data_IF_823292097316
#
_entry.id   IF_823292097316
#
_cell.length_a   1.000
_cell.length_b   1.000
_cell.length_c   1.000
_cell.angle_alpha   90.00
_cell.angle_beta   90.00
_cell.angle_gamma   90.00
#
_symmetry.space_group_name_H-M   'P 1'
#
loop_
_entity.id
_entity.type
_entity.pdbx_description
1 polymer ?
#
# COMPACT_ATOMS: atom_id res chain seq x y z
N UNK A 1 -69.48 16.48 -16.65
CA UNK A 1 -67.28 16.38 -17.18
C UNK A 1 -66.00 16.59 -16.07
N UNK A 2 -66.31 17.86 -15.67
CA UNK A 2 -65.61 18.02 -13.97
C UNK A 2 -65.24 16.98 -13.22
N UNK A 3 -66.25 16.82 -12.79
CA UNK A 3 -66.45 15.88 -11.61
C UNK A 3 -66.03 13.98 -11.88
N UNK A 4 -66.06 13.45 -13.62
CA UNK A 4 -65.79 12.41 -14.26
C UNK A 4 -64.34 12.54 -14.19
N UNK A 5 -63.64 13.92 -14.61
CA UNK A 5 -62.42 13.74 -14.92
C UNK A 5 -61.28 13.51 -13.79
N UNK A 6 -62.04 14.25 -12.78
CA UNK A 6 -61.32 13.91 -11.43
C UNK A 6 -61.66 12.71 -11.08
N UNK A 7 -62.63 11.75 -11.13
CA UNK A 7 -62.51 10.51 -10.11
C UNK A 7 -61.47 9.51 -11.14
N UNK A 8 -61.28 9.83 -12.76
CA UNK A 8 -60.56 9.01 -13.64
C UNK A 8 -58.92 9.49 -13.15
N UNK A 9 -58.81 10.47 -12.87
CA UNK A 9 -57.39 11.10 -12.47
C UNK A 9 -57.33 10.37 -11.35
N UNK A 10 -58.04 10.11 -9.91
CA UNK A 10 -57.48 9.87 -8.81
C UNK A 10 -57.64 8.49 -9.09
N UNK A 11 -58.23 7.44 -10.18
CA UNK A 11 -58.65 6.28 -10.11
C UNK A 11 -56.66 5.98 -11.13
N UNK A 12 -56.08 7.04 -11.97
CA UNK A 12 -54.94 6.55 -12.59
C UNK A 12 -54.04 6.55 -11.55
N UNK A 13 -54.09 7.45 -10.61
CA UNK A 13 -52.76 7.94 -9.74
C UNK A 13 -52.87 6.50 -8.25
N UNK A 14 -54.39 6.54 -7.95
CA UNK A 14 -53.98 5.15 -7.09
C UNK A 14 -53.37 3.97 -7.86
N UNK A 15 -53.78 3.62 -8.97
CA UNK A 15 -53.59 2.75 -9.99
C UNK A 15 -51.70 2.41 -9.78
N UNK A 16 -51.15 3.77 -10.31
CA UNK A 16 -49.80 4.20 -10.20
C UNK A 16 -48.97 3.90 -9.21
N UNK A 17 -49.91 4.46 -8.11
CA UNK A 17 -49.22 4.58 -6.76
C UNK A 17 -49.09 2.44 -6.64
N UNK A 18 -50.23 1.82 -6.69
CA UNK A 18 -50.41 0.76 -6.07
C UNK A 18 -49.44 -0.19 -7.14
N UNK A 19 -49.01 0.01 -8.19
CA UNK A 19 -47.69 -0.60 -9.35
C UNK A 19 -46.59 -0.17 -8.55
N UNK A 20 -46.38 0.98 -8.39
CA UNK A 20 -45.11 1.65 -7.61
C UNK A 20 -44.77 0.24 -5.95
N UNK A 21 -45.52 0.66 -5.63
CA UNK A 21 -45.64 -0.43 -4.22
C UNK A 21 -45.66 -1.85 -4.77
N UNK A 22 -46.14 -2.44 -5.16
CA UNK A 22 -46.38 -3.60 -5.69
C UNK A 22 -44.75 -4.11 -6.44
N UNK A 23 -44.20 -3.03 -7.53
CA UNK A 23 -42.73 -3.02 -7.85
C UNK A 23 -41.52 -3.36 -6.31
N UNK A 24 -42.20 -2.33 -5.87
CA UNK A 24 -41.25 -1.80 -4.51
C UNK A 24 -40.92 -3.11 -3.74
N UNK A 25 -42.16 -3.98 -3.43
CA UNK A 25 -42.34 -4.56 -2.13
C UNK A 25 -41.54 -6.32 -3.32
N UNK A 26 -41.90 -6.18 -4.47
CA UNK A 26 -41.27 -7.00 -5.35
C UNK A 26 -39.92 -7.11 -5.35
N UNK A 27 -39.39 -6.41 -5.64
CA UNK A 27 -37.42 -6.15 -5.66
C UNK A 27 -37.16 -6.04 -4.02
N UNK A 28 -38.02 -5.91 -3.17
CA UNK A 28 -37.50 -5.87 -1.93
C UNK A 28 -37.30 -7.57 -1.41
N UNK A 29 -38.15 -8.04 -1.64
CA UNK A 29 -38.38 -9.65 -1.84
C UNK A 29 -37.38 -10.53 -2.42
N UNK A 30 -37.32 -10.19 -3.55
CA UNK A 30 -36.50 -10.77 -4.58
C UNK A 30 -34.83 -10.59 -4.35
N UNK A 31 -34.72 -9.01 -3.77
CA UNK A 31 -33.13 -8.69 -3.03
C UNK A 31 -32.77 -9.26 -1.63
N UNK A 32 -33.92 -9.74 -0.74
CA UNK A 32 -33.57 -9.58 0.63
C UNK A 32 -32.84 -10.80 0.48
N UNK A 33 -31.77 -10.81 2.29
CA UNK A 33 -31.00 -12.19 2.11
C UNK A 33 -31.53 -13.65 2.50
N UNK A 34 -31.23 -14.19 1.74
CA UNK A 34 -31.22 -15.69 2.47
C UNK A 34 -30.75 -16.05 3.94
N UNK A 35 -31.05 -17.24 4.30
CA UNK A 35 -30.74 -17.39 5.65
C UNK A 35 -29.17 -17.78 5.65
N UNK A 36 -28.28 -16.83 6.59
CA UNK A 36 -27.48 -17.20 6.49
C UNK A 36 -26.65 -16.33 5.22
N UNK A 37 -27.14 -15.64 4.29
CA UNK A 37 -26.72 -15.00 3.50
C UNK A 37 -25.88 -13.57 3.46
N UNK A 38 -24.54 -13.34 3.26
CA UNK A 38 -24.09 -11.80 3.73
C UNK A 38 -24.56 -10.63 2.87
N UNK A 39 -25.31 -9.95 4.03
CA UNK A 39 -25.90 -8.65 3.48
C UNK A 39 -25.25 -7.30 3.34
N UNK A 40 -25.61 -6.09 2.60
CA UNK A 40 -25.45 -5.02 2.73
C UNK A 40 -26.55 -4.14 2.97
N UNK A 41 -26.74 -3.32 3.46
CA UNK A 41 -27.97 -1.91 3.53
C UNK A 41 -27.35 -0.85 2.47
N UNK A 42 -28.64 -0.60 1.47
CA UNK A 42 -28.35 0.12 0.55
C UNK A 42 -29.59 1.18 0.82
N UNK A 43 -28.97 2.29 0.65
CA UNK A 43 -29.88 3.40 0.58
C UNK A 43 -30.50 3.97 -0.64
N UNK A 44 -32.10 4.04 -0.70
CA UNK A 44 -32.63 4.60 -1.63
C UNK A 44 -34.03 5.48 -1.57
N UNK A 45 -32.91 6.61 -1.57
CA UNK A 45 -33.52 8.02 -1.05
C UNK A 45 -33.75 7.66 0.27
N UNK A 46 -35.05 8.19 1.56
CA UNK A 46 -35.71 8.18 2.88
C UNK A 46 -35.66 6.41 3.36
N UNK A 47 -34.93 5.42 2.09
CA UNK A 47 -35.42 4.17 2.23
C UNK A 47 -34.27 3.43 2.65
N UNK A 48 -33.88 2.38 3.38
CA UNK A 48 -33.25 1.81 3.69
C UNK A 48 -33.36 0.40 3.52
N UNK A 49 -32.69 -0.58 2.38
CA UNK A 49 -33.12 -1.93 2.05
C UNK A 49 -32.19 -2.83 2.58
N UNK A 50 -31.77 -4.13 3.01
CA UNK A 50 -31.00 -5.07 2.80
C UNK A 50 -31.31 -6.00 2.47
N UNK A 51 -29.96 -5.87 1.69
CA UNK A 51 -29.72 -7.11 0.15
C UNK A 51 -29.04 -8.01 0.51
N UNK A 52 -29.33 -8.88 0.58
CA UNK A 52 -28.52 -10.25 -0.08
C UNK A 52 -27.17 -9.76 -1.33
N UNK A 53 -26.31 -9.75 -0.67
CA UNK A 53 -25.15 -9.61 -1.38
C UNK A 53 -24.84 -10.79 -2.70
N UNK A 54 -25.13 -12.08 -2.37
CA UNK A 54 -24.81 -12.98 -3.14
C UNK A 54 -26.43 -13.50 -4.40
N UNK A 55 -27.22 -13.16 -3.57
CA UNK A 55 -28.29 -12.59 -4.52
C UNK A 55 -28.26 -11.88 -5.44
N UNK A 56 -28.37 -10.72 -4.72
CA UNK A 56 -27.68 -9.40 -5.70
C UNK A 56 -27.21 -9.50 -6.95
N UNK A 57 -25.71 -10.33 -6.96
CA UNK A 57 -24.89 -10.69 -7.64
C UNK A 57 -25.34 -11.66 -9.00
N UNK A 58 -26.09 -12.71 -8.67
CA UNK A 58 -26.59 -13.81 -9.34
C UNK A 58 -27.85 -13.02 -10.02
N UNK A 59 -28.66 -12.10 -9.30
CA UNK A 59 -29.78 -11.15 -10.26
C UNK A 59 -28.61 -10.66 -11.19
N UNK A 60 -27.61 -9.85 -11.12
CA UNK A 60 -27.61 -8.60 -12.10
C UNK A 60 -26.46 -9.41 -13.07
N UNK A 61 -25.92 -10.64 -12.46
CA UNK A 61 -25.19 -11.62 -13.78
C UNK A 61 -26.36 -12.72 -14.52
N UNK A 62 -27.87 -12.50 -13.95
CA UNK A 62 -28.63 -13.42 -14.82
C UNK A 62 -28.75 -12.55 -16.34
N UNK A 63 -28.63 -13.91 -17.45
CA UNK A 63 -29.82 -13.31 -18.54
C UNK A 63 -30.34 -12.76 -19.04
N UNK A 64 -31.79 -12.78 -17.96
CA UNK A 64 -32.71 -12.25 -17.81
C UNK A 64 -33.00 -10.97 -17.40
N UNK A 65 -31.85 -10.47 -16.50
CA UNK A 65 -31.65 -9.24 -15.59
C UNK A 65 -31.03 -8.06 -16.22
N UNK A 66 -29.59 -8.72 -16.49
CA UNK A 66 -28.35 -8.37 -17.33
C UNK A 66 -28.85 -7.05 -18.53
N UNK A 67 -29.29 -7.76 -19.15
CA UNK A 67 -29.85 -6.75 -19.95
C UNK A 67 -30.71 -4.99 -19.52
N UNK A 68 -31.36 -5.38 -19.03
CA UNK A 68 -31.52 -3.86 -18.25
C UNK A 68 -30.98 -3.42 -17.52
N UNK A 69 -29.87 -3.93 -17.30
CA UNK A 69 -28.30 -3.13 -17.19
C UNK A 69 -27.40 -2.51 -17.81
N UNK A 70 -27.69 -2.68 -19.24
CA UNK A 70 -27.42 -2.11 -20.27
C UNK A 70 -27.48 -0.50 -20.42
N UNK A 71 -26.70 0.37 -20.92
CA UNK A 71 -26.02 1.57 -20.76
C UNK A 71 -26.44 2.66 -19.28
N UNK A 72 -26.85 1.57 -18.12
CA UNK A 72 -27.20 2.18 -17.14
C UNK A 72 -25.63 2.38 -16.07
N UNK A 73 -25.69 3.71 -15.75
CA UNK A 73 -24.33 4.37 -15.00
C UNK A 73 -24.79 3.86 -13.22
N UNK A 74 -24.36 4.17 -12.21
CA UNK A 74 -24.43 3.92 -11.11
C UNK A 74 -22.33 4.47 -10.31
N UNK A 75 -23.05 5.65 -9.55
CA UNK A 75 -22.08 6.39 -8.81
C UNK A 75 -22.09 5.31 -7.66
N UNK A 76 -20.70 5.10 -7.18
CA UNK A 76 -19.91 3.79 -6.19
C UNK A 76 -18.94 4.51 -5.91
N UNK A 77 -18.33 4.31 -4.34
CA UNK A 77 -17.60 4.48 -3.58
C UNK A 77 -15.99 4.51 -4.90
N UNK A 78 -16.04 4.01 -5.73
CA UNK A 78 -14.58 3.23 -6.85
C UNK A 78 -15.33 4.84 -7.93
N UNK A 79 -15.75 4.91 -8.31
CA UNK A 79 -16.14 5.86 -9.07
C UNK A 79 -17.53 5.66 -9.88
N UNK A 80 -17.74 6.51 -10.97
CA UNK A 80 -19.08 6.28 -11.89
C UNK A 80 -18.40 5.39 -12.45
N UNK A 81 -19.64 4.00 -12.56
CA UNK A 81 -19.66 2.33 -13.19
C UNK A 81 -20.24 2.46 -13.90
N UNK A 82 -20.39 2.26 -15.13
CA UNK A 82 -21.19 2.04 -16.69
C UNK A 82 -21.30 0.56 -16.61
N UNK A 83 -22.63 0.12 -16.95
CA UNK A 83 -22.88 -1.41 -17.54
C UNK A 83 -22.93 -1.70 -19.23
N UNK A 84 -22.36 -2.29 -19.86
CA UNK A 84 -23.10 -2.90 -20.93
C UNK A 84 -23.37 -4.52 -21.37
N UNK A 85 -24.34 -5.09 -21.53
CA UNK A 85 -24.51 -5.94 -21.48
C UNK A 85 -24.03 -6.50 -23.13
N UNK A 86 -23.67 -7.93 -23.44
CA UNK A 86 -22.80 -8.33 -24.86
C UNK A 86 -23.92 -9.65 -25.08
N UNK A 87 -24.76 -9.82 -25.40
CA UNK A 87 -25.48 -11.13 -25.44
C UNK A 87 -24.49 -12.03 -25.94
N UNK A 88 -24.09 -12.26 -27.23
CA UNK A 88 -23.13 -12.93 -27.34
C UNK A 88 -22.40 -13.47 -26.95
N UNK A 89 -21.97 -13.38 -25.94
CA UNK A 89 -21.15 -14.26 -25.10
C UNK A 89 -21.91 -14.06 -23.29
N UNK A 90 -23.35 -13.87 -23.15
CA UNK A 90 -23.68 -13.74 -21.64
C UNK A 90 -22.56 -12.94 -21.09
N UNK A 91 -21.83 -11.62 -21.15
CA UNK A 91 -21.11 -10.78 -21.03
C UNK A 91 -21.82 -9.54 -20.07
N UNK A 92 -21.69 -9.29 -18.81
CA UNK A 92 -21.58 -8.23 -18.48
C UNK A 92 -20.26 -7.74 -18.70
N UNK A 93 -20.67 -6.10 -19.34
CA UNK A 93 -19.45 -5.66 -18.99
C UNK A 93 -19.34 -4.27 -17.95
N UNK A 94 -18.45 -4.20 -17.22
CA UNK A 94 -18.78 -2.69 -16.44
C UNK A 94 -17.33 -2.00 -16.89
N UNK A 95 -17.61 -0.62 -16.96
CA UNK A 95 -16.64 0.03 -17.04
C UNK A 95 -16.46 1.49 -16.09
N UNK A 96 -15.58 1.85 -15.65
CA UNK A 96 -15.51 2.08 -14.82
C UNK A 96 -14.30 4.12 -15.02
N UNK A 97 -14.85 5.02 -14.92
CA UNK A 97 -13.92 5.60 -15.37
C UNK A 97 -14.22 7.34 -14.30
N UNK A 98 -13.36 8.20 -13.80
CA UNK A 98 -12.07 7.51 -13.23
C UNK A 98 -12.50 6.57 -12.65
N UNK A 99 -11.61 5.27 -12.12
CA UNK A 99 -11.79 4.32 -10.63
C UNK A 99 -10.77 4.64 -10.18
N UNK A 100 -11.30 4.52 -8.34
CA UNK A 100 -10.61 4.93 -7.45
C UNK A 100 -10.16 3.58 -6.84
N UNK A 101 -9.36 2.92 -6.10
CA UNK A 101 -9.02 2.38 -4.77
C UNK A 101 -8.07 2.73 -4.01
N UNK A 102 -8.29 2.16 -2.69
CA UNK A 102 -7.65 2.21 -1.84
C UNK A 102 -6.47 1.26 -1.25
N UNK A 103 -5.59 1.24 -1.48
CA UNK A 103 -4.21 0.38 -0.94
C UNK A 103 -3.48 1.21 0.03
N UNK A 104 -3.90 0.16 1.31
CA UNK A 104 -3.25 0.76 2.34
C UNK A 104 -1.94 0.35 2.53
N UNK A 105 -1.10 -0.71 1.74
CA UNK A 105 0.21 -0.97 1.97
C UNK A 105 1.00 0.24 1.02
N UNK A 106 0.38 0.81 -0.07
CA UNK A 106 0.92 1.87 -0.84
C UNK A 106 0.78 3.56 -0.37
N UNK A 107 -0.32 3.58 0.70
CA UNK A 107 -0.46 4.61 1.30
C UNK A 107 -2.28 5.02 2.09
N UNK A 108 -2.22 6.50 2.32
CA UNK A 108 -3.44 7.03 2.52
C UNK A 108 -4.58 7.52 1.59
N UNK A 109 -3.72 7.96 0.41
CA UNK A 109 -4.65 8.20 -0.88
C UNK A 109 -5.20 7.33 -1.75
N UNK A 110 -6.15 6.94 -2.56
CA UNK A 110 -6.72 6.22 -3.30
C UNK A 110 -5.60 6.49 -4.48
N UNK A 111 -4.84 4.84 -5.21
CA UNK A 111 -4.59 5.05 -6.27
C UNK A 111 -6.09 5.40 -7.15
N UNK A 112 -5.65 6.33 -8.60
CA UNK A 112 -6.57 6.17 -9.30
C UNK A 112 -5.91 5.91 -11.07
N UNK A 113 -7.25 4.91 -11.34
CA UNK A 113 -6.91 4.54 -13.22
C UNK A 113 -8.05 5.00 -13.76
N UNK A 114 -7.39 5.68 -14.91
CA UNK A 114 -8.26 6.84 -15.52
C UNK A 114 -9.78 5.85 -16.22
N UNK A 115 -8.96 4.88 -16.37
CA UNK A 115 -10.27 3.74 -17.04
C UNK A 115 -9.94 2.27 -16.62
N UNK A 116 -10.81 2.28 -16.11
CA UNK A 116 -10.88 -0.01 -16.00
C UNK A 116 -12.30 -0.63 -16.50
N UNK A 117 -11.87 -1.10 -17.48
CA UNK A 117 -13.01 -2.16 -17.92
C UNK A 117 -12.80 -3.10 -17.78
N UNK A 118 -14.12 -4.34 -16.89
CA UNK A 118 -14.15 -5.83 -16.49
C UNK A 118 -15.42 -6.07 -17.09
N UNK A 119 -15.12 -7.44 -17.27
CA UNK A 119 -16.18 -8.19 -18.26
C UNK A 119 -16.38 -9.22 -17.02
N UNK A 120 -18.26 -9.62 -16.85
CA UNK A 120 -18.48 -10.64 -15.70
C UNK A 120 -19.24 -11.70 -16.42
N UNK A 121 -18.84 -13.12 -16.83
CA UNK A 121 -19.81 -14.12 -16.71
C UNK A 121 -19.91 -14.99 -15.71
N UNK A 122 -21.07 -15.46 -15.35
CA UNK A 122 -21.51 -16.29 -14.41
C UNK A 122 -22.05 -17.61 -14.93
N UNK A 123 -21.57 -18.58 -14.22
CA UNK A 123 -21.87 -20.45 -14.37
C UNK A 123 -21.81 -20.38 -13.02
N UNK A 124 -23.19 -20.96 -12.52
CA UNK A 124 -23.74 -21.24 -11.25
C UNK A 124 -23.48 -20.75 -10.12
N UNK A 125 -22.24 -20.88 -9.35
CA UNK A 125 -21.74 -19.87 -8.29
C UNK A 125 -20.06 -19.80 -8.97
N UNK A 126 -19.58 -19.61 -9.70
CA UNK A 126 -18.65 -19.45 -10.37
C UNK A 126 -18.81 -18.21 -11.08
N UNK A 127 -18.21 -16.96 -10.88
CA UNK A 127 -17.98 -15.88 -11.75
C UNK A 127 -16.61 -15.88 -12.28
N UNK A 128 -16.72 -15.43 -13.29
CA UNK A 128 -15.23 -14.82 -14.43
C UNK A 128 -15.57 -14.03 -15.72
N UNK A 129 -14.15 -13.15 -15.66
CA UNK A 129 -14.00 -12.66 -16.62
C UNK A 129 -12.61 -12.21 -17.12
N UNK A 130 -12.57 -11.16 -17.86
CA UNK A 130 -11.09 -10.21 -17.83
C UNK A 130 -11.01 -8.66 -17.47
N UNK A 131 -10.11 -8.34 -17.63
CA UNK A 131 -10.37 -6.63 -16.65
C UNK A 131 -9.05 -5.92 -17.55
N UNK A 132 -8.92 -4.98 -18.28
CA UNK A 132 -8.44 -3.80 -18.86
C UNK A 132 -8.50 -2.52 -18.42
N UNK A 133 -7.13 -2.22 -17.76
CA UNK A 133 -7.02 -1.23 -16.89
C UNK A 133 -5.74 0.26 -18.13
N UNK A 134 -6.76 1.20 -18.48
CA UNK A 134 -6.02 2.10 -19.60
C UNK A 134 -5.71 3.35 -18.87
N UNK A 135 -4.50 4.40 -19.01
CA UNK A 135 -4.07 5.57 -18.85
C UNK A 135 -4.94 6.17 -19.82
N UNK A 136 -5.73 7.73 -19.59
CA UNK A 136 -6.43 8.52 -19.90
C UNK A 136 -5.41 8.70 -21.58
N UNK A 137 -4.23 8.71 -21.78
CA UNK A 137 -3.99 9.33 -22.95
C UNK A 137 -3.09 8.34 -23.92
N UNK A 138 -3.25 7.14 -24.28
CA UNK A 138 -2.78 6.21 -25.07
C UNK A 138 -3.98 4.81 -25.15
N UNK A 139 -4.14 4.81 -26.18
CA UNK A 139 -4.90 3.31 -26.70
C UNK A 139 -3.96 2.17 -26.54
N UNK A 140 -2.36 2.34 -26.87
CA UNK A 140 -1.72 1.70 -26.74
C UNK A 140 -0.84 0.89 -25.36
N UNK A 141 -0.68 1.36 -23.92
CA UNK A 141 -0.70 1.03 -22.72
C UNK A 141 -2.08 0.76 -22.33
N UNK A 142 -2.05 -0.77 -22.01
CA UNK A 142 -2.88 -1.33 -21.44
C UNK A 142 -2.30 -2.72 -20.51
N UNK A 143 -2.98 -2.95 -19.39
CA UNK A 143 -2.67 -3.66 -18.72
C UNK A 143 -4.04 -4.75 -18.30
N UNK A 144 -3.41 -6.18 -19.26
CA UNK A 144 -4.73 -6.93 -18.64
C UNK A 144 -4.47 -8.42 -18.00
N UNK A 145 -5.35 -8.45 -17.67
CA UNK A 145 -5.81 -9.37 -16.42
C UNK A 145 -7.06 -10.56 -16.56
N UNK A 146 -7.02 -11.32 -15.70
CA UNK A 146 -7.85 -12.41 -15.60
C UNK A 146 -8.51 -12.71 -14.10
N UNK A 147 -9.79 -12.72 -14.26
CA UNK A 147 -9.94 -13.05 -12.74
C UNK A 147 -11.13 -14.10 -12.56
N UNK A 148 -11.19 -14.71 -11.72
CA UNK A 148 -12.54 -15.86 -11.25
C UNK A 148 -12.68 -15.54 -9.73
N UNK A 149 -14.47 -15.48 -9.58
CA UNK A 149 -15.03 -15.68 -8.27
C UNK A 149 -15.34 -16.83 -8.32
N UNK A 150 -15.41 -17.09 -6.69
CA UNK A 150 -16.47 -18.64 -6.09
C UNK A 150 -17.40 -17.80 -5.08
N UNK A 151 -18.79 -17.79 -5.62
CA UNK A 151 -19.42 -17.09 -4.65
C UNK A 151 -20.34 -18.21 -3.74
N UNK A 152 -19.93 -17.95 -2.31
CA UNK A 152 -20.48 -18.89 -1.51
C UNK A 152 -22.08 -18.03 -1.06
N UNK A 153 -22.97 -18.34 -0.23
CA UNK A 153 -23.74 -17.29 0.89
C UNK A 153 -23.14 -16.47 1.69
N UNK A 154 -22.13 -16.87 2.26
CA UNK A 154 -21.02 -16.26 3.37
C UNK A 154 -20.37 -14.93 2.91
N UNK A 155 -19.84 -15.46 1.66
CA UNK A 155 -18.42 -15.05 0.69
C UNK A 155 -18.32 -15.15 -0.46
N UNK A 156 -17.11 -14.02 -0.82
CA UNK A 156 -16.96 -13.96 -2.83
C UNK A 156 -15.20 -14.18 -2.47
N UNK A 157 -14.82 -15.16 -2.71
CA UNK A 157 -13.68 -15.57 -3.02
C UNK A 157 -13.42 -15.14 -4.73
N UNK A 158 -12.21 -13.89 -4.86
CA UNK A 158 -11.83 -13.59 -5.96
C UNK A 158 -10.40 -13.94 -6.04
N UNK A 159 -10.48 -14.41 -7.57
CA UNK A 159 -8.72 -14.23 -7.80
C UNK A 159 -8.61 -13.71 -9.06
N UNK A 160 -7.67 -12.65 -9.33
CA UNK A 160 -6.69 -12.14 -9.86
C UNK A 160 -5.63 -12.35 -10.47
N UNK A 161 -5.44 -12.41 -11.38
CA UNK A 161 -3.60 -12.20 -12.23
C UNK A 161 -3.92 -11.51 -13.55
N UNK A 162 -2.88 -10.65 -13.32
CA UNK A 162 -2.20 -10.19 -14.59
C UNK A 162 -0.51 -10.94 -15.03
N UNK A 163 -0.88 -11.21 -16.11
CA UNK A 163 0.39 -11.85 -16.98
C UNK A 163 1.98 -10.80 -16.82
N UNK A 164 2.94 -11.55 -16.91
CA UNK A 164 4.26 -10.55 -17.13
C UNK A 164 3.56 -9.53 -18.01
N UNK A 165 3.66 -8.37 -17.69
CA UNK A 165 3.92 -7.42 -17.99
C UNK A 165 5.37 -6.13 -17.98
N UNK A 166 5.68 -5.33 -18.98
CA UNK A 166 7.03 -4.76 -18.62
C UNK A 166 6.60 -3.32 -16.75
N UNK A 167 7.05 -3.42 -16.70
CA UNK A 167 7.12 -2.59 -15.62
C UNK A 167 6.21 -1.11 -15.74
N UNK A 168 7.51 -0.42 -16.59
CA UNK A 168 7.18 0.97 -17.24
C UNK A 168 5.75 1.07 -17.79
N UNK A 169 4.83 -0.16 -18.33
CA UNK A 169 3.24 -0.22 -18.26
C UNK A 169 2.43 -0.05 -17.04
N UNK A 170 3.44 -0.61 -15.89
CA UNK A 170 2.43 -0.41 -14.71
C UNK A 170 2.71 0.58 -13.94
N UNK A 171 3.77 1.74 -14.34
CA UNK A 171 3.97 2.87 -14.02
C UNK A 171 2.92 3.69 -14.72
N UNK A 172 2.92 3.51 -16.07
CA UNK A 172 1.96 4.86 -16.72
C UNK A 172 0.66 4.10 -16.59
N UNK A 173 0.26 3.30 -16.29
CA UNK A 173 -0.84 3.00 -16.11
C UNK A 173 -1.30 3.42 -14.48
N UNK A 174 -0.67 3.10 -13.26
CA UNK A 174 -1.06 3.19 -11.89
C UNK A 174 -0.83 5.00 -11.55
N UNK A 175 0.36 5.86 -12.28
CA UNK A 175 0.94 6.88 -11.91
C UNK A 175 1.18 8.00 -13.07
N UNK A 176 0.65 7.92 -14.40
CA UNK A 176 0.57 8.51 -15.41
C UNK A 176 1.08 10.41 -15.27
N UNK A 177 0.95 10.73 -13.94
CA UNK A 177 1.39 12.09 -13.95
C UNK A 177 2.86 12.23 -13.26
N UNK A 178 3.31 11.04 -13.12
CA UNK A 178 4.78 10.89 -12.41
C UNK A 178 5.67 11.47 -13.61
N UNK A 179 6.57 12.61 -13.10
CA UNK A 179 7.73 13.40 -13.44
C UNK A 179 8.82 12.87 -13.90
N UNK A 180 9.25 11.81 -13.26
CA UNK A 180 10.20 10.82 -13.38
C UNK A 180 9.56 9.94 -15.34
N UNK A 181 8.75 9.85 -15.30
CA UNK A 181 8.29 8.91 -16.31
C UNK A 181 8.51 9.43 -17.57
N UNK A 182 8.94 10.61 -17.46
CA UNK A 182 9.36 11.73 -18.78
C UNK A 182 11.31 11.28 -19.10
N UNK A 183 11.87 11.01 -18.00
CA UNK A 183 13.35 10.45 -18.34
C UNK A 183 13.65 9.19 -18.16
N UNK A 184 13.02 8.36 -17.19
CA UNK A 184 13.01 7.19 -16.62
C UNK A 184 13.12 6.19 -17.88
N UNK A 185 14.25 5.42 -17.98
CA UNK A 185 14.21 4.27 -18.72
C UNK A 185 14.04 2.95 -17.34
N UNK A 186 12.74 2.45 -17.39
CA UNK A 186 12.28 1.53 -16.96
C UNK A 186 12.34 -0.24 -17.09
N UNK A 187 13.08 -0.99 -16.91
CA UNK A 187 13.37 -2.55 -17.52
C UNK A 187 12.42 -3.51 -16.68
N UNK A 188 12.67 -4.27 -16.83
CA UNK A 188 12.26 -5.60 -16.28
C UNK A 188 9.99 -5.87 -16.38
N UNK A 189 10.46 -6.85 -15.88
CA UNK A 189 8.66 -7.49 -16.23
C UNK A 189 8.05 -7.65 -14.45
N UNK A 190 6.62 -7.37 -14.76
CA UNK A 190 5.73 -7.67 -12.95
C UNK A 190 4.63 -8.41 -13.45
N UNK A 191 4.76 -9.79 -12.97
CA UNK A 191 3.29 -10.49 -13.21
C UNK A 191 2.88 -9.82 -11.91
N UNK A 192 1.62 -10.23 -11.48
CA UNK A 192 0.79 -10.25 -10.04
C UNK A 192 -0.42 -11.31 -9.90
N UNK A 193 -0.19 -11.82 -8.80
CA UNK A 193 -1.43 -12.18 -8.39
C UNK A 193 -2.06 -12.45 -7.66
N UNK A 194 -3.37 -12.00 -7.03
CA UNK A 194 -4.51 -11.08 -6.29
C UNK A 194 -5.35 -12.08 -5.77
N UNK A 195 -5.71 -12.43 -4.18
CA UNK A 195 -6.53 -12.85 -3.76
C UNK A 195 -7.60 -11.89 -2.77
N UNK A 196 -8.96 -11.71 -2.77
CA UNK A 196 -9.47 -11.26 -2.64
C UNK A 196 -10.84 -12.28 -1.62
N UNK A 197 -10.94 -12.13 -0.57
CA UNK A 197 -12.16 -12.22 0.37
C UNK A 197 -13.13 -11.17 0.99
N UNK A 198 -14.44 -11.20 0.48
CA UNK A 198 -14.94 -10.73 0.95
C UNK A 198 -16.58 -11.30 1.55
N UNK A 199 -16.87 -10.35 2.77
CA UNK A 199 -16.82 -9.27 3.50
C UNK A 199 -15.77 -8.73 4.04
N UNK A 200 -14.95 -9.59 4.42
CA UNK A 200 -14.17 -9.77 5.43
C UNK A 200 -12.38 -8.79 4.78
N UNK A 201 -12.73 -8.37 3.59
CA UNK A 201 -11.85 -7.93 2.82
C UNK A 201 -10.51 -7.98 2.65
N UNK A 202 -10.20 -9.24 3.27
CA UNK A 202 -8.75 -10.08 3.22
C UNK A 202 -8.06 -9.72 2.20
N UNK A 203 -7.08 -9.78 1.86
CA UNK A 203 -6.70 -9.94 0.10
C UNK A 203 -5.14 -10.14 0.52
N UNK A 204 -4.59 -11.40 -0.03
CA UNK A 204 -3.15 -12.08 -0.47
C UNK A 204 -2.88 -11.01 -2.12
N UNK A 205 -1.60 -11.27 -2.07
CA UNK A 205 -0.57 -10.67 -3.26
C UNK A 205 0.56 -11.37 -2.97
N UNK A 206 0.58 -12.27 -5.34
CA UNK A 206 2.10 -12.89 -5.01
C UNK A 206 2.71 -12.29 -6.29
N UNK A 207 3.64 -11.00 -6.36
CA UNK A 207 4.06 -10.19 -7.32
C UNK A 207 5.39 -10.86 -7.85
N UNK A 208 5.48 -11.13 -8.75
CA UNK A 208 6.44 -11.72 -9.83
C UNK A 208 7.23 -10.83 -10.49
N UNK A 209 8.66 -10.24 -10.03
CA UNK A 209 9.77 -9.21 -10.71
C UNK A 209 10.59 -10.05 -11.49
N UNK A 210 10.63 -9.58 -12.82
CA UNK A 210 12.39 -10.16 -13.18
C UNK A 210 12.71 -8.59 -14.06
N UNK A 211 13.96 -8.78 -13.60
CA UNK A 211 15.03 -7.62 -13.83
C UNK A 211 14.75 -6.07 -13.76
N UNK A 212 13.97 -6.13 -12.93
CA UNK A 212 13.76 -4.32 -12.80
C UNK A 212 15.08 -3.58 -12.50
N UNK A 213 15.25 -2.84 -13.35
CA UNK A 213 16.06 -1.81 -13.88
C UNK A 213 15.25 -0.10 -13.91
N UNK A 214 16.05 0.33 -14.08
CA UNK A 214 15.69 2.03 -13.53
C UNK A 214 17.18 2.80 -13.95
N UNK A 215 16.86 3.64 -15.30
CA UNK A 215 17.76 4.64 -15.36
C UNK A 215 17.41 6.10 -15.63
N UNK A 216 18.12 6.82 -15.28
CA UNK A 216 17.96 8.19 -16.19
C UNK A 216 17.24 9.35 -14.96
N UNK A 217 17.31 8.98 -13.28
CA UNK A 217 17.05 9.48 -12.93
C UNK A 217 17.95 10.39 -12.01
N UNK A 218 19.06 10.47 -12.63
CA UNK A 218 20.51 11.06 -11.91
C UNK A 218 20.93 10.86 -10.56
N UNK A 219 20.71 9.43 -10.26
CA UNK A 219 21.25 9.04 -8.73
C UNK A 219 22.63 9.01 -8.60
N UNK A 220 23.67 9.14 -10.06
CA UNK A 220 24.88 9.48 -10.01
C UNK A 220 25.11 10.25 -9.59
N UNK A 221 24.69 11.37 -9.17
CA UNK A 221 25.15 12.92 -8.54
C UNK A 221 25.53 12.80 -7.35
N UNK A 222 24.80 11.60 -6.33
CA UNK A 222 24.85 11.33 -5.60
C UNK A 222 26.22 10.56 -4.86
N UNK A 223 26.90 9.78 -5.58
CA UNK A 223 28.46 9.30 -5.37
C UNK A 223 28.99 10.38 -4.76
N UNK A 224 29.07 11.59 -4.87
CA UNK A 224 29.86 12.81 -4.70
C UNK A 224 28.74 13.99 -3.63
N UNK A 225 27.44 13.32 -3.22
CA UNK A 225 27.03 14.61 -2.42
C UNK A 225 27.50 14.73 -0.85
N UNK A 226 27.31 16.09 -0.58
CA UNK A 226 27.03 16.05 1.34
C UNK A 226 26.22 16.39 1.32
N UNK A 227 26.10 15.63 2.63
CA UNK A 227 25.14 16.27 3.30
C UNK A 227 25.24 17.39 3.76
N UNK A 228 23.62 18.08 4.35
CA UNK A 228 23.60 19.14 5.14
C UNK A 228 23.35 19.05 6.54
N UNK A 229 23.87 18.11 6.79
CA UNK A 229 23.24 17.29 8.62
C UNK A 229 24.61 17.48 9.24
N UNK A 230 25.69 18.20 8.89
CA UNK A 230 27.03 18.53 9.30
C UNK A 230 28.02 17.65 8.97
N UNK A 231 29.31 17.51 9.27
CA UNK A 231 30.13 16.43 9.11
C UNK A 231 29.68 14.71 8.83
N UNK A 232 30.42 14.47 7.65
CA UNK A 232 30.17 13.35 7.41
C UNK A 232 30.77 12.00 8.53
N UNK A 233 29.57 10.99 9.45
CA UNK A 233 30.28 10.29 10.08
C UNK A 233 31.77 9.34 9.39
N UNK A 234 31.40 8.73 8.39
CA UNK A 234 32.50 7.97 7.43
C UNK A 234 32.20 6.65 7.66
N UNK A 235 31.53 6.21 7.98
CA UNK A 235 31.30 4.59 9.36
C UNK A 235 31.61 3.53 7.87
N UNK A 236 32.33 2.54 8.43
CA UNK A 236 32.71 1.37 7.80
C UNK A 236 31.17 0.71 8.11
N UNK A 237 30.68 -0.26 6.70
CA UNK A 237 29.53 -1.29 7.12
C UNK A 237 29.73 -2.05 8.77
N UNK A 238 30.92 -2.03 8.75
CA UNK A 238 31.19 -3.18 10.01
C UNK A 238 31.04 -2.62 11.33
N UNK A 239 30.94 -1.18 11.36
CA UNK A 239 30.76 -0.51 11.76
C UNK A 239 29.56 -0.83 13.00
N UNK A 240 29.60 -0.52 14.78
CA UNK A 240 28.68 -0.89 15.82
C UNK A 240 27.56 -0.19 15.12
N UNK A 241 27.57 1.05 14.88
CA UNK A 241 26.40 1.69 14.28
C UNK A 241 25.47 1.31 13.09
N UNK A 242 26.22 1.14 12.12
CA UNK A 242 25.82 0.55 10.93
C UNK A 242 24.91 -0.36 11.19
N UNK A 243 25.87 -1.55 11.68
CA UNK A 243 25.21 -2.95 11.85
C UNK A 243 24.20 -2.83 12.67
N UNK A 244 23.91 -1.66 13.76
CA UNK A 244 22.65 -1.73 14.64
C UNK A 244 21.73 -1.28 13.49
N UNK A 245 21.91 -0.04 12.70
CA UNK A 245 20.83 0.39 11.99
C UNK A 245 20.26 -0.08 10.62
N UNK A 246 21.29 -1.37 9.87
CA UNK A 246 21.09 -2.57 9.58
C UNK A 246 19.92 -3.38 10.36
N UNK A 247 20.34 -3.54 11.11
CA UNK A 247 19.48 -4.95 12.24
C UNK A 247 17.88 -4.27 12.86
N UNK A 248 18.15 -2.87 12.58
CA UNK A 248 16.74 -2.05 13.30
C UNK A 248 15.70 -1.42 12.28
N UNK A 249 16.13 -1.32 10.65
CA UNK A 249 15.58 -0.31 10.08
C UNK A 249 15.72 -1.68 8.46
N UNK A 250 16.53 -2.38 8.37
CA UNK A 250 16.48 -3.36 7.01
C UNK A 250 17.40 -4.90 6.96
N UNK A 251 16.91 -5.55 7.79
CA UNK A 251 17.94 -6.98 7.95
C UNK A 251 18.52 -7.54 6.70
N UNK A 252 17.77 -7.52 5.89
CA UNK A 252 18.11 -7.67 4.48
C UNK A 252 19.01 -6.77 3.52
N UNK A 253 19.55 -5.72 4.29
CA UNK A 253 19.55 -4.35 3.14
C UNK A 253 20.73 -5.39 2.11
N UNK A 254 21.91 -6.57 2.51
CA UNK A 254 23.13 -6.41 1.78
C UNK A 254 22.23 -7.66 0.67
N UNK A 255 21.15 -7.81 0.54
CA UNK A 255 20.58 -8.97 -0.22
C UNK A 255 19.62 -8.74 -1.42
N UNK A 256 19.01 -7.52 -0.83
CA UNK A 256 17.64 -6.96 -2.16
C UNK A 256 18.13 -5.91 -2.77
N UNK A 257 17.81 -5.44 -3.69
CA UNK A 257 17.99 -4.92 -5.35
C UNK A 257 17.12 -3.41 -5.01
N UNK A 258 17.33 -2.90 -3.68
CA UNK A 258 16.45 -1.68 -3.65
C UNK A 258 14.69 -1.95 -2.40
N UNK A 259 14.32 -2.92 -3.10
CA UNK A 259 13.33 -2.96 -2.41
C UNK A 259 13.24 -4.93 -1.83
N UNK A 260 12.73 -5.40 -0.91
CA UNK A 260 12.61 -6.03 -0.83
C UNK A 260 11.32 -6.81 -0.40
N UNK A 261 10.82 -7.77 -1.37
CA UNK A 261 9.42 -8.33 -1.15
C UNK A 261 8.82 -9.01 -0.58
N UNK A 262 9.82 -9.89 0.30
CA UNK A 262 10.01 -10.62 1.41
C UNK A 262 8.84 -9.78 2.61
N UNK A 263 9.83 -8.78 2.95
CA UNK A 263 9.08 -7.27 3.88
C UNK A 263 7.76 -6.59 3.56
N UNK A 264 7.64 -6.33 2.28
CA UNK A 264 6.40 -5.77 1.76
C UNK A 264 5.26 -6.84 2.13
N UNK A 265 5.42 -8.09 1.71
CA UNK A 265 4.37 -9.00 1.96
C UNK A 265 4.31 -9.32 3.05
N UNK A 266 4.98 -9.82 3.92
CA UNK A 266 4.97 -9.94 5.62
C UNK A 266 4.22 -8.66 6.09
N UNK A 267 4.69 -6.81 5.57
CA UNK A 267 3.73 -5.87 6.16
C UNK A 267 2.20 -5.89 5.99
N UNK A 268 2.06 -6.71 4.56
CA UNK A 268 0.63 -6.50 4.50
C UNK A 268 -0.02 -7.09 4.65
N UNK A 269 0.53 -8.68 4.70
CA UNK A 269 -0.14 -9.69 5.91
C UNK A 269 -0.12 -9.29 7.37
N UNK A 270 0.91 -8.76 7.81
CA UNK A 270 0.67 -8.11 9.41
C UNK A 270 -0.29 -6.99 9.83
N UNK A 271 -0.11 -6.35 8.61
CA UNK A 271 -1.12 -5.00 8.84
C UNK A 271 -2.69 -4.95 8.66
N UNK A 272 -2.92 -6.39 8.21
CA UNK A 272 -4.66 -6.91 7.97
C UNK A 272 -5.38 -7.37 9.00
N UNK A 273 -4.15 -7.84 10.43
CA UNK A 273 -4.76 -8.95 11.39
C UNK A 273 -5.06 -7.62 12.44
N UNK A 274 -6.08 -7.44 12.73
CA UNK A 274 -6.55 -6.93 13.80
C UNK A 274 -5.56 -6.93 15.25
N UNK A 275 -5.56 -5.57 15.78
CA UNK A 275 -4.82 -5.78 17.06
C UNK A 275 -2.86 -5.75 16.90
N UNK A 276 -2.77 -5.94 15.37
CA UNK A 276 -1.29 -5.85 15.77
C UNK A 276 -0.53 -4.86 15.35
N UNK A 277 0.33 -4.39 15.79
CA UNK A 277 1.45 -3.26 15.51
C UNK A 277 1.26 -3.37 13.97
N UNK A 278 1.33 -1.67 13.20
CA UNK A 278 1.80 -1.72 12.26
C UNK A 278 2.88 -2.10 11.69
N UNK A 279 3.33 -2.99 10.75
CA UNK A 279 4.52 -2.85 10.51
C UNK A 279 4.91 -2.46 8.94
N UNK A 280 6.13 -1.95 9.24
CA UNK A 280 6.69 -1.41 7.80
C UNK A 280 7.61 -2.14 6.92
N UNK A 281 7.10 -1.84 5.99
CA UNK A 281 7.72 -3.25 4.35
C UNK A 281 8.97 -1.89 3.63
N UNK A 282 9.64 -0.76 4.17
CA UNK A 282 10.40 0.28 3.29
C UNK A 282 11.63 -0.50 3.51
N UNK A 283 12.72 -0.24 2.57
CA UNK A 283 14.00 -0.94 3.07
C UNK A 283 14.99 0.50 3.28
N UNK A 284 16.17 0.28 4.13
CA UNK A 284 17.43 1.69 3.67
C UNK A 284 17.40 2.22 2.25
N UNK A 285 17.17 1.70 1.59
CA UNK A 285 17.29 2.26 0.06
C UNK A 285 15.91 3.53 -0.67
N UNK A 286 14.96 2.75 0.09
CA UNK A 286 13.87 3.76 -0.29
C UNK A 286 13.22 4.89 0.90
N UNK A 287 13.98 4.47 2.10
CA UNK A 287 13.89 5.47 3.37
C UNK A 287 15.20 6.76 2.84
N UNK A 288 16.29 6.37 2.34
CA UNK A 288 17.08 7.25 1.73
C UNK A 288 16.52 8.05 0.53
N UNK A 289 16.00 7.55 -0.17
CA UNK A 289 15.22 7.91 -1.77
C UNK A 289 14.30 8.97 -1.16
N UNK A 290 13.31 8.96 0.23
CA UNK A 290 12.44 9.43 1.02
C UNK A 290 13.38 10.83 1.43
N UNK A 291 14.24 10.92 1.92
CA UNK A 291 15.03 12.00 2.83
C UNK A 291 15.76 12.85 1.20
N UNK A 292 16.07 12.13 0.46
CA UNK A 292 16.76 13.30 -0.48
C UNK A 292 16.46 13.35 -1.41
N UNK A 293 15.10 13.02 -1.67
CA UNK A 293 14.09 13.38 -3.40
C UNK A 293 12.96 13.71 -3.04
N UNK A 294 11.87 12.02 -2.61
CA UNK A 294 10.51 12.33 -2.63
C UNK A 294 9.52 12.81 -1.61
N UNK A 295 10.40 13.30 -0.36
CA UNK A 295 9.71 13.78 0.58
C UNK A 295 8.76 13.01 1.48
N UNK A 296 8.34 13.21 2.39
CA UNK A 296 7.42 12.82 3.46
C UNK A 296 6.16 12.71 3.31
N UNK A 297 5.49 13.00 2.38
CA UNK A 297 3.73 12.76 2.16
C UNK A 297 3.70 11.59 1.94
N UNK A 298 2.54 11.14 2.45
CA UNK A 298 1.56 9.72 2.13
C UNK A 298 1.04 9.41 1.25
N UNK A 299 1.71 9.45 -0.10
CA UNK A 299 0.47 8.69 -0.80
C UNK A 299 1.42 7.84 -1.55
N UNK A 300 0.17 6.95 -2.77
CA UNK A 300 0.69 5.83 -3.19
C UNK A 300 1.60 6.30 -4.40
N UNK A 301 1.80 7.16 -5.24
CA UNK A 301 2.54 8.04 -5.71
C UNK A 301 3.95 8.12 -5.39
N UNK A 302 4.10 8.97 -4.03
CA UNK A 302 5.34 8.56 -3.56
C UNK A 302 6.25 7.78 -3.31
N UNK A 303 5.23 6.56 -3.15
CA UNK A 303 5.92 5.14 -2.50
C UNK A 303 6.31 4.52 -3.86
N UNK A 304 5.77 5.02 -5.38
CA UNK A 304 6.06 4.44 -6.05
C UNK A 304 7.42 5.04 -7.15
N UNK A 305 7.58 6.66 -6.49
CA UNK A 305 8.75 7.00 -6.83
C UNK A 305 9.82 6.96 -6.10
N UNK A 306 9.20 6.30 -4.76
CA UNK A 306 10.73 5.84 -4.00
C UNK A 306 11.25 4.22 -4.33
N UNK A 307 10.23 3.71 -4.79
CA UNK A 307 10.71 2.43 -6.04
C UNK A 307 11.83 2.38 -6.76
N UNK A 308 11.71 3.57 -7.36
CA UNK A 308 11.76 3.89 -8.58
C UNK A 308 13.52 4.39 -8.44
N UNK A 309 13.59 5.34 -7.05
CA UNK A 309 14.83 6.08 -6.84
C UNK A 309 15.62 4.88 -6.29
N UNK A 310 15.08 4.14 -5.42
CA UNK A 310 15.84 2.83 -4.90
C UNK A 310 16.13 1.82 -5.25
N UNK A 311 15.71 1.80 -7.07
CA UNK A 311 16.45 0.64 -7.49
C UNK A 311 17.54 1.18 -8.32
N UNK A 312 17.59 2.49 -9.03
CA UNK A 312 18.63 3.19 -9.69
C UNK A 312 19.71 3.59 -8.62
N UNK A 313 19.37 3.71 -7.55
CA UNK A 313 20.56 4.32 -6.37
C UNK A 313 21.23 2.90 -6.12
N UNK A 314 20.50 1.61 -5.84
CA UNK A 314 21.26 0.42 -5.81
C UNK A 314 22.31 -0.21 -6.96
N UNK A 315 21.83 0.56 -8.33
CA UNK A 315 22.70 0.15 -9.20
C UNK A 315 23.85 1.28 -9.68
N UNK A 316 23.83 2.37 -9.56
CA UNK A 316 24.40 3.64 -9.45
C UNK A 316 25.25 3.97 -8.44
N UNK A 317 24.82 3.62 -7.17
CA UNK A 317 25.51 3.70 -5.59
C UNK A 317 26.45 2.72 -5.10
N UNK A 318 25.67 1.68 -4.98
CA UNK A 318 26.26 0.56 -4.53
C UNK A 318 25.62 0.41 -2.68
N UNK A 319 25.72 -0.66 -1.87
CA UNK A 319 25.50 -0.95 -0.57
C UNK A 319 25.92 0.17 0.29
N UNK A 320 27.21 0.35 -0.03
CA UNK A 320 28.15 0.97 1.15
C UNK A 320 27.88 2.64 1.08
N UNK A 321 27.89 2.93 -0.09
CA UNK A 321 27.39 4.41 -0.30
C UNK A 321 26.21 4.74 -0.04
N UNK A 322 25.07 4.32 -0.17
CA UNK A 322 23.71 3.80 0.47
C UNK A 322 23.84 3.97 1.47
N UNK A 323 24.12 3.48 2.17
CA UNK A 323 24.59 3.34 3.86
C UNK A 323 25.24 4.26 4.51
N UNK A 324 26.10 4.94 4.05
CA UNK A 324 26.80 5.76 4.34
C UNK A 324 26.01 7.54 3.77
N UNK A 325 25.40 7.61 3.04
CA UNK A 325 24.43 8.46 2.73
C UNK A 325 22.96 8.38 3.92
N UNK A 326 22.77 7.48 4.07
CA UNK A 326 21.36 7.55 4.79
C UNK A 326 22.10 7.40 6.39
N UNK A 327 22.98 7.16 6.90
CA UNK A 327 23.65 7.52 7.96
C UNK A 327 23.78 9.41 7.99
N UNK A 328 24.52 9.38 7.21
CA UNK A 328 24.43 11.12 7.14
C UNK A 328 23.81 12.13 7.07
N UNK A 329 22.23 11.10 6.79
CA UNK A 329 21.12 12.26 6.98
C UNK A 329 19.91 11.81 7.35
N UNK A 330 19.77 10.76 8.18
CA UNK A 330 19.01 10.24 9.00
C UNK A 330 18.22 11.25 10.27
N UNK A 331 17.38 11.46 10.28
CA UNK A 331 17.14 11.98 11.86
C UNK A 331 16.98 11.64 12.95
N UNK A 332 17.51 11.79 14.07
CA UNK A 332 17.44 11.24 14.94
C UNK A 332 16.61 12.01 16.03
N UNK A 333 15.63 12.97 16.57
CA UNK A 333 14.75 13.57 16.70
C UNK A 333 15.13 14.81 17.14
N UNK A 334 14.37 15.90 17.66
CA UNK A 334 14.16 17.13 17.26
C UNK A 334 14.83 17.81 15.88
N UNK A 335 15.70 18.77 16.16
CA UNK A 335 16.64 19.05 14.17
C UNK A 335 17.70 18.29 14.51
N UNK A 336 18.42 17.21 15.08
CA UNK A 336 19.26 16.36 14.96
C UNK A 336 19.23 15.62 13.66
N UNK A 337 20.36 15.75 12.65
CA UNK A 337 19.79 14.60 11.16
C UNK A 337 21.46 14.58 11.31
N UNK A 338 22.02 12.66 10.93
CA UNK A 338 22.99 12.49 10.72
C UNK A 338 23.60 11.77 11.74
N UNK A 339 24.40 10.83 11.75
CA UNK A 339 24.84 10.07 12.87
C UNK A 339 25.64 10.58 13.65
N UNK A 340 26.74 11.45 13.09
CA UNK A 340 27.63 12.33 13.78
C UNK A 340 26.90 13.51 14.78
N UNK A 341 25.93 13.94 14.27
CA UNK A 341 25.49 14.88 15.05
C UNK A 341 24.78 14.10 16.10
N UNK A 342 23.99 13.12 15.75
CA UNK A 342 23.15 12.25 16.79
C UNK A 342 24.47 11.39 18.35
N UNK A 343 25.55 11.05 17.37
CA UNK A 343 26.48 10.55 18.56
C UNK A 343 27.39 11.60 19.81
N UNK A 344 27.63 12.90 18.85
CA UNK A 344 27.99 14.16 19.72
C UNK A 344 26.61 14.15 20.55
N UNK A 345 26.18 14.77 20.44
CA UNK A 345 24.53 15.46 21.21
C UNK A 345 24.42 14.28 22.05
N UNK A 346 23.97 13.26 21.80
CA UNK A 346 23.79 12.06 23.03
C UNK A 346 24.76 11.23 23.55
N UNK A 347 25.49 11.21 23.21
CA UNK A 347 27.03 10.50 24.10
C UNK A 347 28.65 11.13 24.23
N UNK A 348 28.43 12.81 23.61
CA UNK A 348 29.87 13.88 23.73
C UNK A 348 30.96 12.86 23.21
N UNK A 349 30.64 11.65 22.08
CA UNK A 349 31.70 10.87 21.29
C UNK A 349 31.46 11.50 19.78
N UNK A 350 32.53 10.52 19.06
CA UNK A 350 32.17 10.70 17.65
C UNK A 350 31.22 9.09 17.06
N UNK A 351 30.29 8.74 16.45
CA UNK A 351 30.13 8.01 15.86
C UNK A 351 30.92 6.72 15.45
N UNK A 352 31.99 7.06 15.02
CA UNK A 352 32.92 6.17 15.05
C UNK A 352 33.74 5.41 16.57
N UNK A 353 33.50 6.30 17.62
CA UNK A 353 33.87 5.44 18.67
C UNK A 353 32.92 5.48 19.69
N UNK A 354 31.58 5.15 19.17
CA UNK A 354 30.72 4.39 19.98
C UNK A 354 30.93 3.29 20.19
N UNK A 355 30.35 2.94 21.57
CA UNK A 355 30.16 1.60 22.36
C UNK A 355 29.09 0.98 21.83
N UNK A 356 29.25 -0.42 22.24
CA UNK A 356 28.02 -0.95 21.22
C UNK A 356 26.52 -1.01 21.94
N UNK A 357 26.55 -0.77 22.87
CA UNK A 357 25.28 -0.53 23.66
C UNK A 357 24.78 1.13 23.01
N UNK A 358 25.75 1.88 22.90
CA UNK A 358 25.20 3.49 22.27
C UNK A 358 25.04 3.07 21.28
N UNK A 359 25.39 2.66 20.16
CA UNK A 359 25.35 2.22 18.91
C UNK A 359 23.82 1.17 18.70
N UNK A 360 23.37 0.49 19.69
CA UNK A 360 22.16 -0.17 19.65
C UNK A 360 20.82 0.99 20.18
N UNK A 361 21.45 1.92 21.16
CA UNK A 361 20.15 2.79 21.56
C UNK A 361 19.83 3.23 20.48
N UNK A 362 21.07 4.36 19.81
CA UNK A 362 21.03 4.99 18.44
C UNK A 362 19.73 4.34 17.46
N UNK A 363 20.32 3.30 17.24
CA UNK A 363 19.40 2.37 15.95
C UNK A 363 18.42 2.39 16.47
N UNK A 364 17.86 1.78 17.86
CA UNK A 364 16.55 2.08 18.38
C UNK A 364 15.71 2.99 18.16
N UNK A 365 16.34 3.92 17.94
CA UNK A 365 15.24 5.33 18.16
C UNK A 365 14.72 5.41 16.38
N UNK A 366 15.45 5.54 15.55
CA UNK A 366 14.98 5.58 13.75
C UNK A 366 13.93 5.02 13.62
N UNK A 367 12.98 4.01 14.05
CA UNK A 367 11.36 3.72 14.26
C UNK A 367 10.35 5.34 14.24
N UNK A 368 11.31 5.93 15.20
CA UNK A 368 10.22 6.83 15.64
C UNK A 368 10.40 7.74 16.40
N UNK A 369 12.34 8.67 15.49
CA UNK A 369 12.96 9.89 16.68
C UNK A 369 12.54 10.12 17.39
N UNK A 370 11.53 11.40 17.01
CA UNK A 370 11.00 12.38 17.79
C UNK A 370 9.78 12.11 18.87
N UNK A 371 9.22 10.74 18.75
CA UNK A 371 8.68 10.09 19.51
C UNK A 371 9.54 9.49 20.87
N UNK A 372 10.50 8.68 20.39
CA UNK A 372 11.53 8.25 21.55
C UNK A 372 12.50 9.13 22.45
N UNK A 373 13.04 10.10 21.46
CA UNK A 373 13.26 11.13 22.35
C UNK A 373 12.52 11.95 23.32
N UNK A 374 11.30 12.03 23.15
CA UNK A 374 10.36 12.40 24.00
C UNK A 374 10.00 11.54 24.95
N UNK A 375 9.77 10.16 24.84
CA UNK A 375 9.87 9.12 25.73
C UNK A 375 10.94 8.93 26.72
N UNK A 376 12.12 9.02 25.90
CA UNK A 376 13.57 9.26 26.94
C UNK A 376 13.55 10.59 27.72
N UNK A 377 13.41 11.44 27.35
CA UNK A 377 13.29 12.90 28.09
C UNK A 377 12.27 12.73 29.13
N UNK A 378 11.25 12.13 29.03
CA UNK A 378 10.31 11.71 29.98
C UNK A 378 10.13 10.74 31.32
N UNK A 379 10.65 9.90 30.78
CA UNK A 379 10.73 8.58 31.59
C UNK A 379 12.12 8.13 31.94
N UNK A 380 13.15 8.95 31.50
CA UNK A 380 14.94 8.69 31.99
C UNK A 380 15.15 7.45 31.02
N UNK A 381 14.47 6.50 29.89
CA UNK A 381 14.47 5.67 29.05
C UNK A 381 14.18 5.60 28.06
N UNK A 382 14.41 4.18 27.04
CA UNK A 382 13.82 4.18 26.08
C UNK A 382 13.04 2.73 25.97
N UNK A 383 12.34 1.97 24.70
CA UNK A 383 11.98 0.76 24.97
C UNK A 383 12.55 -0.33 24.75
N UNK A 384 12.87 -1.09 25.89
CA UNK A 384 14.10 -2.45 26.17
C UNK A 384 14.06 -3.38 25.34
N UNK A 385 12.28 -3.82 25.08
CA UNK A 385 12.60 -4.67 23.93
C UNK A 385 12.91 -4.26 22.93
N UNK A 386 12.81 -2.94 22.19
CA UNK A 386 13.17 -2.55 21.06
C UNK A 386 14.27 -2.86 20.90
N UNK A 387 15.36 -2.33 22.28
CA UNK A 387 17.18 -1.99 22.17
C UNK A 387 17.14 -3.43 22.24
N UNK A 388 16.94 -4.60 22.97
CA UNK A 388 17.06 -5.65 23.28
C UNK A 388 17.05 -6.06 21.73
N UNK A 389 15.46 -6.25 20.73
CA UNK A 389 15.60 -6.79 19.23
C UNK A 389 16.51 -6.61 18.83
N UNK A 390 16.94 -5.05 18.95
CA UNK A 390 18.27 -4.51 17.74
C UNK A 390 19.15 -5.65 18.00
N UNK A 391 19.65 -5.59 19.24
CA UNK A 391 21.13 -6.15 19.60
C UNK A 391 20.99 -7.39 19.02
N UNK A 392 19.61 -8.23 19.23
CA UNK A 392 19.77 -9.57 18.77
C UNK A 392 19.96 -10.08 17.58
N UNK A 393 19.20 -8.70 16.42
CA UNK A 393 19.31 -8.63 15.01
C UNK A 393 20.46 -8.55 14.80
N UNK A 394 21.21 -7.93 15.16
CA UNK A 394 22.34 -7.74 14.89
C UNK A 394 23.01 -8.99 14.09
N UNK A 395 23.71 -9.08 13.07
CA UNK A 395 24.33 -10.20 12.22
C UNK A 395 25.97 -9.91 11.96
N UNK A 396 26.85 -10.67 11.65
CA UNK A 396 27.89 -10.68 11.23
C UNK A 396 28.92 -10.14 13.00
N UNK A 397 28.21 -10.95 14.01
CA UNK A 397 29.12 -11.16 15.22
C UNK A 397 29.26 -12.44 15.81
N UNK A 398 29.98 -12.66 16.41
CA UNK A 398 30.58 -14.31 17.57
C UNK A 398 29.46 -14.25 18.36
N UNK A 399 29.40 -15.36 19.22
CA UNK A 399 28.33 -16.11 20.30
C UNK A 399 28.79 -14.76 21.21
N UNK A 400 30.01 -15.08 21.50
CA UNK A 400 30.12 -13.88 22.42
C UNK A 400 30.24 -12.46 22.71
N UNK A 401 31.11 -12.09 21.12
CA UNK A 401 30.23 -10.90 20.74
C UNK A 401 28.53 -10.39 21.50
N UNK A 402 28.04 -11.53 21.17
CA UNK A 402 26.37 -11.22 21.27
C UNK A 402 26.11 -11.35 22.61
N UNK A 403 26.17 -12.36 23.43
CA UNK A 403 26.28 -12.29 24.84
C UNK A 403 26.52 -10.95 25.86
N UNK A 404 27.97 -10.44 25.00
CA UNK A 404 28.63 -9.65 25.54
C UNK A 404 27.57 -8.03 25.70
N UNK A 405 27.24 -7.99 24.27
CA UNK A 405 26.35 -6.93 23.80
C UNK A 405 24.79 -7.15 24.59
N UNK A 406 24.51 -8.12 24.39
CA UNK A 406 22.59 -8.56 25.03
C UNK A 406 23.30 -8.04 26.89
N UNK A 407 23.89 -8.47 27.20
CA UNK A 407 24.10 -7.61 28.72
C UNK A 407 24.90 -6.53 28.92
N UNK A 408 25.59 -5.80 27.84
CA UNK A 408 26.31 -4.49 27.99
C UNK A 408 24.54 -3.39 27.61
N UNK A 409 23.35 -3.45 26.84
CA UNK A 409 22.26 -3.58 26.27
C UNK A 409 21.45 -3.20 27.31
N UNK A 410 21.31 -4.11 28.23
CA UNK A 410 20.50 -4.36 29.73
C UNK A 410 20.98 -3.60 31.01
N UNK A 411 22.47 -3.45 30.80
CA UNK A 411 22.60 -2.72 31.92
C UNK A 411 23.03 -1.10 31.69
N UNK A 412 22.54 -0.90 30.25
CA UNK A 412 22.70 0.60 30.04
C UNK A 412 21.78 1.10 30.64
N UNK A 413 22.30 2.44 31.25
CA UNK A 413 21.51 4.02 31.59
C UNK A 413 22.07 5.00 31.07
N UNK A 414 21.47 5.52 30.01
CA UNK A 414 21.92 6.87 29.11
C UNK A 414 20.78 7.91 29.95
N UNK A 415 21.51 9.32 30.03
CA UNK A 415 20.91 10.33 30.22
C UNK A 415 20.21 10.96 29.06
N UNK A 416 18.96 11.26 29.23
CA UNK A 416 18.45 11.99 28.47
C UNK A 416 19.70 13.36 27.65
N UNK A 417 19.52 13.88 26.59
CA UNK A 417 19.89 15.45 26.85
C UNK A 417 18.93 15.91 26.88
N UNK A 418 19.25 17.52 27.50
CA UNK A 418 18.49 18.48 27.78
C UNK A 418 17.59 18.96 26.52
N UNK A 419 16.31 19.31 26.80
CA UNK A 419 15.72 20.27 25.57
C UNK A 419 17.07 21.55 24.94
N UNK A 420 16.90 21.61 23.61
CA UNK A 420 17.47 22.87 23.28
C UNK A 420 16.15 24.02 23.79
N UNK A 421 16.74 25.01 24.80
CA UNK A 421 15.99 26.17 24.83
C UNK A 421 16.22 27.29 23.29
N UNK A 422 15.34 27.35 22.52
CA UNK A 422 15.38 28.10 21.26
C UNK A 422 15.35 29.01 21.67
#
# INVERSE_FOLDING_TARGET
>A
VKKTLRIVLFSLMALVITACVAIFLIVKLALAPAAGEWSTTVKAGPLNFEIGVPTALRVATSPWFAPYLDGRSFDTRAGAVRFAWKPAGELLEMQCTPCSAEVPALGTQPIRVERLVATVKRDGNTLSGTFEATPESTDTTRLHGRWEGKLSPRNLQLSAKVEDAPIARWYAVLVPTLPELRSARIGGTLALHGQLLLPEATFAVQPTISQFTVEGLGTEAMLNARTSCGPSARLTNDSWLARAVVAAEDQRFFTHAGYDLTEILASIDNNQKPGQTKRGGSTLTQQLAKLLVTGSDRTAERKLREMLYAVEMEQTLGKARILQLYLDNAPWGGSICGAEAAARRYFKRSARTLEPAQAVWLAAMLHKPQAVLEQWRRDGHIDADRTKWVAESIRGISRNQREALLKSVAAAKFTAPEAVTQ
#
